data_IF_730613367926
#
_entry.id   IF_730613367926
#
_cell.length_a   1.000
_cell.length_b   1.000
_cell.length_c   1.000
_cell.angle_alpha   90.00
_cell.angle_beta   90.00
_cell.angle_gamma   90.00
#
_symmetry.space_group_name_H-M   'P 1'
#
loop_
_entity.id
_entity.type
_entity.pdbx_description
1 polymer ?
#
# COMPACT_ATOMS: atom_id res chain seq x y z
N UNK A 1 27.31 0.72 -75.43
CA UNK A 1 27.62 -0.19 -73.87
C UNK A 1 26.88 0.76 -73.06
N UNK A 2 26.05 0.58 -72.66
CA UNK A 2 25.17 1.60 -71.30
C UNK A 2 24.64 0.68 -70.73
N UNK A 3 24.51 0.65 -69.44
CA UNK A 3 24.20 -0.53 -69.02
C UNK A 3 23.45 0.40 -67.72
N UNK A 4 21.99 0.71 -67.97
CA UNK A 4 21.39 1.83 -66.48
C UNK A 4 20.85 0.21 -65.60
N UNK A 5 21.46 0.87 -64.64
CA UNK A 5 21.16 0.05 -62.89
C UNK A 5 20.37 1.03 -61.87
N UNK A 6 19.13 0.39 -62.45
CA UNK A 6 18.05 1.24 -61.53
C UNK A 6 17.99 0.29 -59.73
N UNK A 7 18.36 1.00 -59.43
CA UNK A 7 18.43 0.60 -57.90
C UNK A 7 17.32 0.78 -57.12
N UNK A 8 16.51 -0.05 -57.24
CA UNK A 8 15.26 -0.28 -56.47
C UNK A 8 15.39 0.26 -54.45
N UNK A 9 14.96 1.17 -54.14
CA UNK A 9 14.91 1.45 -53.45
C UNK A 9 13.83 0.95 -52.08
N UNK A 10 13.94 -0.29 -51.08
CA UNK A 10 12.63 -1.17 -50.74
C UNK A 10 12.88 -0.35 -49.38
N UNK A 11 12.01 0.78 -49.22
CA UNK A 11 11.74 1.52 -47.68
C UNK A 11 11.26 0.35 -46.89
N UNK A 12 11.75 0.17 -45.94
CA UNK A 12 11.19 -0.63 -44.75
C UNK A 12 10.26 0.32 -43.76
N UNK A 13 9.26 0.19 -43.88
CA UNK A 13 8.46 0.92 -42.91
C UNK A 13 8.38 0.66 -41.57
N UNK A 14 9.67 0.70 -40.78
CA UNK A 14 9.55 0.07 -39.26
C UNK A 14 8.03 0.92 -38.50
N UNK A 15 6.93 -0.24 -38.71
CA UNK A 15 5.65 -0.30 -37.30
C UNK A 15 6.50 -0.31 -35.95
N UNK A 16 6.52 0.96 -35.11
CA UNK A 16 6.83 1.09 -33.83
C UNK A 16 5.39 0.38 -33.17
N UNK A 17 5.87 -1.27 -32.53
CA UNK A 17 4.83 -1.65 -31.86
C UNK A 17 4.85 -1.06 -30.42
N UNK A 18 4.34 0.07 -30.23
CA UNK A 18 4.07 0.46 -28.15
C UNK A 18 3.45 -0.91 -28.11
N UNK A 19 4.18 -1.62 -27.16
CA UNK A 19 3.85 -2.77 -26.38
C UNK A 19 3.20 -1.70 -24.96
N UNK A 20 1.74 -1.24 -24.82
CA UNK A 20 0.83 -0.83 -23.65
C UNK A 20 1.45 -1.71 -22.74
N UNK A 21 2.45 -1.66 -21.92
CA UNK A 21 2.25 -2.66 -20.81
C UNK A 21 1.44 -2.11 -19.40
N UNK A 22 0.55 -3.31 -19.56
CA UNK A 22 -0.54 -3.07 -18.61
C UNK A 22 0.20 -3.07 -17.39
N UNK A 23 0.05 -2.03 -16.44
CA UNK A 23 0.41 -1.67 -15.14
C UNK A 23 -0.05 -2.74 -14.00
N UNK A 24 0.51 -3.57 -13.31
CA UNK A 24 0.64 -4.79 -12.85
C UNK A 24 -0.78 -4.23 -11.41
N UNK A 25 -1.94 -4.79 -11.54
CA UNK A 25 -3.02 -4.93 -10.12
C UNK A 25 -1.86 -4.00 -8.85
N UNK A 26 -2.83 -3.98 -8.29
CA UNK A 26 -2.08 -3.40 -6.88
C UNK A 26 -2.28 -4.06 -6.08
N UNK A 27 -0.79 -4.69 -5.36
CA UNK A 27 -0.86 -5.68 -3.58
C UNK A 27 -1.86 -5.08 -2.72
N UNK A 28 -2.82 -5.77 -2.48
CA UNK A 28 -3.47 -5.28 -1.62
C UNK A 28 -4.02 -5.95 -0.52
N UNK A 29 -3.67 -5.35 0.60
CA UNK A 29 -3.51 -5.87 1.99
C UNK A 29 -4.89 -5.47 3.14
N UNK A 30 -5.90 -5.99 3.81
CA UNK A 30 -6.60 -5.94 4.66
C UNK A 30 -6.25 -6.47 5.77
N UNK A 31 -6.68 -5.96 6.84
CA UNK A 31 -6.68 -6.43 8.80
C UNK A 31 -7.55 -5.36 9.46
N UNK A 32 -8.61 -5.89 10.18
CA UNK A 32 -8.98 -5.23 11.44
C UNK A 32 -7.48 -4.84 12.58
N UNK A 33 -7.75 -3.60 12.90
CA UNK A 33 -6.90 -3.93 14.40
C UNK A 33 -8.12 -2.69 15.63
N UNK A 34 -6.93 -2.67 16.81
CA UNK A 34 -7.60 -1.65 17.65
C UNK A 34 -7.04 -0.32 17.57
N UNK A 35 -8.54 0.39 17.99
CA UNK A 35 -7.91 1.96 17.51
C UNK A 35 -7.72 2.54 19.07
N UNK A 36 -6.17 2.15 19.06
CA UNK A 36 -5.20 2.70 20.24
C UNK A 36 -4.38 3.84 19.97
N UNK A 37 -3.69 4.18 20.55
CA UNK A 37 -3.09 5.62 20.36
C UNK A 37 -2.41 5.94 19.28
N UNK A 38 -1.90 4.60 18.80
CA UNK A 38 -0.33 5.12 17.43
C UNK A 38 -1.26 4.87 16.51
N UNK A 39 -2.29 4.05 16.25
CA UNK A 39 -2.77 3.46 14.93
C UNK A 39 -3.99 4.70 14.54
N UNK A 40 -4.38 5.52 15.84
CA UNK A 40 -5.24 6.67 15.47
C UNK A 40 -4.35 8.15 15.37
N UNK A 41 -3.30 8.05 15.58
CA UNK A 41 -1.95 9.06 15.63
C UNK A 41 -1.92 9.28 13.73
N UNK A 42 -1.67 8.07 13.82
CA UNK A 42 -0.95 7.77 12.13
C UNK A 42 -1.91 7.91 11.03
N UNK A 43 -3.64 7.71 11.65
CA UNK A 43 -4.69 7.76 10.57
C UNK A 43 -5.37 9.63 10.79
N UNK A 44 -4.88 10.08 11.79
CA UNK A 44 -5.08 11.49 12.09
C UNK A 44 -6.92 11.65 12.99
N UNK A 45 -7.06 10.23 13.33
CA UNK A 45 -8.30 10.06 13.74
C UNK A 45 -8.29 10.70 15.41
N UNK A 46 -9.58 11.75 15.29
CA UNK A 46 -9.83 12.73 16.93
C UNK A 46 -9.69 11.91 17.88
N UNK A 47 -8.87 12.23 19.03
CA UNK A 47 -9.16 11.89 20.25
C UNK A 47 -10.36 11.96 20.78
N UNK A 48 -11.62 12.47 20.50
CA UNK A 48 -12.42 12.57 20.72
C UNK A 48 -13.46 11.84 20.40
N UNK A 49 -12.94 11.07 19.28
CA UNK A 49 -13.98 9.82 18.20
C UNK A 49 -13.88 8.77 19.29
N UNK A 50 -15.29 8.34 18.97
CA UNK A 50 -15.80 7.05 19.30
C UNK A 50 -14.92 5.88 18.41
N UNK A 51 -13.93 5.07 19.24
CA UNK A 51 -13.36 4.19 18.00
C UNK A 51 -12.86 3.34 18.89
N UNK A 52 -13.24 1.96 18.75
CA UNK A 52 -12.67 0.67 19.26
C UNK A 52 -12.12 -0.44 18.20
N UNK A 53 -12.03 0.17 16.79
CA UNK A 53 -11.57 -1.10 16.10
C UNK A 53 -11.07 0.29 14.40
N UNK A 54 -10.18 -0.13 14.32
CA UNK A 54 -10.25 0.08 12.75
C UNK A 54 -10.12 -0.94 11.64
N UNK A 55 -10.74 -0.14 10.32
CA UNK A 55 -10.47 -2.00 8.91
C UNK A 55 -9.53 -0.83 8.10
N UNK A 56 -8.72 -1.64 7.89
CA UNK A 56 -7.64 -1.14 6.89
C UNK A 56 -7.92 -1.75 5.15
N UNK A 57 -7.93 -1.01 4.57
CA UNK A 57 -6.82 -2.23 3.18
C UNK A 57 -6.43 -0.90 2.23
N UNK A 58 -4.97 -1.43 2.36
CA UNK A 58 -3.75 -0.91 2.30
C UNK A 58 -3.64 -1.26 0.33
N UNK A 59 -3.65 -0.52 -0.24
CA UNK A 59 -3.16 -0.99 -2.23
C UNK A 59 -1.84 -0.03 -1.99
N UNK A 60 -1.16 -1.05 -2.79
CA UNK A 60 0.31 -0.75 -2.90
C UNK A 60 0.76 -1.10 -4.20
N UNK A 61 0.89 0.05 -4.73
CA UNK A 61 1.54 0.54 -6.31
C UNK A 61 2.69 0.26 -6.79
N UNK A 62 3.51 -0.30 -8.11
CA UNK A 62 4.45 -0.42 -8.54
C UNK A 62 4.92 0.26 -9.64
N UNK A 63 5.79 0.51 -10.17
CA UNK A 63 5.97 0.50 -11.81
C UNK A 63 6.08 -0.85 -12.36
N UNK A 64 5.41 -1.02 -13.67
CA UNK A 64 4.94 -2.08 -14.13
C UNK A 64 6.09 -2.14 -14.74
N UNK A 65 7.74 -1.48 -15.32
CA UNK A 65 8.65 -1.53 -15.55
C UNK A 65 10.09 -2.21 -15.10
N UNK A 66 9.86 -1.53 -13.68
CA UNK A 66 10.99 -2.41 -13.30
C UNK A 66 10.10 -2.34 -11.59
N UNK A 67 9.02 -2.50 -11.17
CA UNK A 67 8.63 -3.03 -10.06
C UNK A 67 9.13 -2.36 -8.70
N UNK A 68 10.02 -0.97 -9.31
CA UNK A 68 10.01 0.01 -7.92
C UNK A 68 8.58 0.08 -7.12
N UNK A 69 8.16 0.88 -6.16
CA UNK A 69 7.52 1.02 -5.52
C UNK A 69 7.26 2.73 -5.90
N UNK A 70 5.93 3.28 -6.14
CA UNK A 70 5.71 4.56 -6.76
C UNK A 70 4.63 4.89 -5.29
N UNK A 71 2.88 4.68 -5.36
CA UNK A 71 2.10 4.52 -4.81
C UNK A 71 1.33 4.11 -4.20
N UNK A 72 1.12 4.70 -2.81
CA UNK A 72 -0.25 3.57 -1.97
C UNK A 72 -1.30 4.70 -2.44
N UNK A 73 -2.47 3.50 -1.74
CA UNK A 73 -3.67 4.05 -1.32
C UNK A 73 -4.26 3.37 -0.13
N UNK A 74 -4.53 3.81 0.84
CA UNK A 74 -4.91 3.49 2.44
C UNK A 74 -6.30 4.16 2.73
N UNK A 75 -7.20 3.04 2.39
CA UNK A 75 -8.50 3.69 2.81
C UNK A 75 -8.87 2.69 4.37
N UNK A 76 -9.41 3.55 4.97
CA UNK A 76 -9.70 3.12 6.34
C UNK A 76 -11.31 3.51 6.76
N UNK A 77 -11.76 2.45 7.52
CA UNK A 77 -13.03 2.89 8.78
C UNK A 77 -12.64 2.71 9.78
N UNK A 78 -13.16 3.77 10.84
CA UNK A 78 -13.01 3.51 12.14
C UNK A 78 -14.20 3.49 12.97
N UNK A 79 -14.55 2.96 14.18
CA UNK A 79 -15.30 3.22 15.09
C UNK A 79 -15.54 2.00 16.02
N UNK A 80 -16.91 2.23 16.49
CA UNK A 80 -17.47 0.83 17.87
C UNK A 80 -17.58 -0.40 16.48
N UNK A 81 -17.20 -1.65 17.09
CA UNK A 81 -17.82 -3.07 16.45
C UNK A 81 -18.90 -2.80 16.85
N UNK A 82 -19.65 -3.36 16.09
CA UNK A 82 -20.96 -4.61 16.38
C UNK A 82 -20.45 -5.76 17.03
N UNK A 83 -21.18 -6.64 18.04
CA UNK A 83 -20.97 -7.45 18.93
C UNK A 83 -20.69 -8.29 17.97
N UNK A 84 -19.42 -9.41 18.08
CA UNK A 84 -19.33 -10.87 17.45
C UNK A 84 -19.21 -10.69 15.94
N UNK A 85 -19.20 -9.17 15.48
CA UNK A 85 -18.60 -9.40 13.73
C UNK A 85 -17.71 -8.31 13.96
N UNK A 86 -16.88 -8.64 12.45
CA UNK A 86 -16.06 -7.15 11.68
C UNK A 86 -16.67 -5.79 11.70
N UNK A 87 -17.71 -5.79 11.31
CA UNK A 87 -18.46 -4.77 11.28
C UNK A 87 -18.64 -3.48 12.31
N UNK A 88 -19.08 -1.92 11.84
CA UNK A 88 -19.29 -1.33 12.71
C UNK A 88 -20.55 -1.41 12.65
N UNK A 89 -21.15 -0.35 13.68
CA UNK A 89 -22.26 0.73 14.15
C UNK A 89 -22.41 1.53 13.40
N UNK A 90 -23.59 2.19 12.80
CA UNK A 90 -23.60 3.07 11.93
C UNK A 90 -22.06 3.01 11.14
N UNK A 91 -22.07 2.37 10.25
CA UNK A 91 -21.33 1.59 9.16
C UNK A 91 -19.67 2.39 9.68
N UNK A 92 -19.50 2.69 10.95
CA UNK A 92 -18.33 3.52 10.98
C UNK A 92 -17.93 5.08 10.13
N UNK A 93 -17.01 5.88 10.68
CA UNK A 93 -16.09 6.68 10.02
C UNK A 93 -15.12 6.42 8.60
N UNK A 94 -14.99 7.17 7.72
CA UNK A 94 -14.32 6.29 6.62
C UNK A 94 -13.22 7.71 6.21
N UNK A 95 -12.30 6.96 6.19
CA UNK A 95 -11.12 8.10 5.33
C UNK A 95 -10.22 7.50 4.35
N UNK A 96 -9.14 8.44 3.94
CA UNK A 96 -8.14 7.47 3.18
C UNK A 96 -6.54 8.44 3.24
N UNK A 97 -5.58 7.87 3.27
CA UNK A 97 -4.82 8.43 3.19
C UNK A 97 -3.64 7.48 1.87
N UNK A 98 -3.41 8.72 0.93
CA UNK A 98 -2.10 8.41 -0.38
C UNK A 98 -1.01 9.27 -0.10
N UNK A 99 -0.21 8.77 -0.85
CA UNK A 99 0.91 9.64 -1.04
C UNK A 99 1.99 8.32 -1.73
N UNK A 100 3.38 8.28 -2.24
CA UNK A 100 4.44 7.56 -2.24
C UNK A 100 4.90 6.51 -0.98
N UNK A 101 5.28 5.39 -1.37
CA UNK A 101 5.61 4.63 -0.37
C UNK A 101 7.20 4.17 -0.79
N UNK A 102 7.92 3.29 -0.05
CA UNK A 102 9.06 3.33 -0.34
C UNK A 102 9.66 1.97 0.82
N UNK A 103 10.64 0.66 0.42
CA UNK A 103 11.07 -0.15 0.91
C UNK A 103 12.42 -0.06 1.34
N UNK A 104 12.28 0.17 2.71
CA UNK A 104 13.51 -0.07 3.19
C UNK A 104 14.55 -1.47 3.90
N UNK A 105 15.38 -1.45 3.55
CA UNK A 105 16.04 -2.91 4.15
C UNK A 105 16.92 -2.42 5.56
N UNK A 106 16.74 -3.18 6.42
CA UNK A 106 17.29 -3.10 7.92
C UNK A 106 18.59 -3.59 7.82
N UNK A 107 18.98 -3.41 9.01
CA UNK A 107 20.60 -3.83 9.47
C UNK A 107 20.37 -5.38 9.39
N UNK A 108 19.01 -5.84 9.86
CA UNK A 108 18.79 -7.26 9.90
C UNK A 108 17.92 -8.06 8.81
N UNK A 109 18.25 -7.24 7.67
CA UNK A 109 17.72 -8.12 6.41
C UNK A 109 16.06 -8.05 6.09
N UNK A 110 15.39 -7.13 7.29
CA UNK A 110 14.53 -7.44 7.34
C UNK A 110 13.71 -6.45 6.26
N UNK A 111 12.60 -6.42 5.26
CA UNK A 111 12.18 -5.41 4.40
C UNK A 111 11.30 -4.72 5.14
N UNK A 112 11.49 -3.16 5.53
CA UNK A 112 10.06 -2.38 5.67
C UNK A 112 9.35 -1.53 4.96
N UNK A 113 8.21 -1.53 4.80
CA UNK A 113 7.64 -0.59 4.07
C UNK A 113 6.86 0.88 4.43
N UNK A 114 7.25 1.63 4.04
CA UNK A 114 7.14 3.20 4.46
C UNK A 114 6.74 3.53 3.90
N UNK A 115 5.26 4.36 3.96
CA UNK A 115 3.68 5.25 3.60
C UNK A 115 4.53 6.15 4.03
N UNK A 116 4.57 7.39 2.99
CA UNK A 116 5.22 8.55 3.38
C UNK A 116 3.53 9.74 3.30
N UNK A 117 2.63 9.34 3.52
CA UNK A 117 1.43 10.48 3.39
C UNK A 117 2.03 12.05 2.61
N UNK A 118 1.06 12.47 1.37
CA UNK A 118 1.14 13.75 1.47
C UNK A 118 0.91 14.96 2.18
N UNK A 119 0.18 14.43 3.03
CA UNK A 119 -0.07 15.62 4.14
C UNK A 119 0.84 15.16 5.36
N UNK A 120 1.49 16.45 5.76
CA UNK A 120 2.03 16.71 7.52
C UNK A 120 1.85 15.62 8.21
N UNK A 121 1.67 14.56 8.18
CA UNK A 121 1.09 13.46 9.31
C UNK A 121 2.42 12.26 9.31
N UNK A 122 2.50 12.00 10.41
CA UNK A 122 3.60 10.50 11.11
C UNK A 122 3.34 9.92 10.05
N UNK A 123 4.71 9.07 9.45
CA UNK A 123 4.54 7.92 8.57
C UNK A 123 4.19 6.92 9.38
N UNK A 124 3.82 5.89 7.99
CA UNK A 124 3.24 4.62 8.27
C UNK A 124 4.30 3.35 8.30
N UNK A 125 4.11 2.75 8.83
CA UNK A 125 5.78 1.62 8.56
C UNK A 125 5.27 0.36 8.92
N UNK A 126 5.19 -0.44 8.20
CA UNK A 126 5.10 -1.84 8.16
C UNK A 126 6.48 -2.68 8.15
N UNK A 127 6.95 -3.66 8.37
CA UNK A 127 7.82 -4.83 8.62
C UNK A 127 7.20 -5.95 7.52
N UNK A 128 7.57 -6.23 6.64
CA UNK A 128 7.27 -7.34 6.10
C UNK A 128 7.84 -9.04 6.39
N UNK A 129 6.78 -9.72 6.90
CA UNK A 129 6.94 -10.83 7.88
C UNK A 129 7.01 -12.14 6.69
N UNK A 130 6.07 -11.81 5.56
CA UNK A 130 6.39 -12.33 4.15
C UNK A 130 5.78 -11.96 2.98
N UNK A 131 5.44 -12.65 2.06
CA UNK A 131 5.22 -12.35 0.53
C UNK A 131 3.55 -11.41 1.00
N UNK A 132 2.51 -12.47 2.45
CA UNK A 132 1.67 -11.89 2.00
C UNK A 132 1.32 -11.20 3.87
N UNK A 133 2.22 -11.34 3.73
CA UNK A 133 1.66 -10.92 5.45
C UNK A 133 3.04 -9.43 5.89
N UNK A 134 1.91 -8.23 6.35
CA UNK A 134 2.39 -6.98 7.05
C UNK A 134 1.96 -7.22 7.84
N UNK A 135 3.25 -6.51 8.75
CA UNK A 135 2.98 -5.85 10.64
C UNK A 135 3.30 -4.58 11.02
N UNK A 136 2.38 -4.04 11.27
CA UNK A 136 2.63 -2.48 12.01
C UNK A 136 3.34 -2.20 13.00
N UNK A 137 4.44 -1.24 12.47
CA UNK A 137 5.45 -0.77 13.63
C UNK A 137 5.23 0.37 14.26
N UNK A 138 5.32 0.53 15.16
CA UNK A 138 5.29 1.45 16.02
C UNK A 138 6.27 3.18 15.65
N UNK A 139 6.06 4.06 16.35
CA UNK A 139 7.19 5.41 16.08
C UNK A 139 9.08 4.78 16.23
N UNK A 140 9.25 3.95 16.75
CA UNK A 140 10.62 3.54 17.05
C UNK A 140 10.75 2.43 16.07
N UNK A 141 9.73 1.90 15.17
CA UNK A 141 10.16 0.54 14.63
C UNK A 141 9.95 -0.85 15.36
N UNK A 142 9.57 -0.80 16.41
CA UNK A 142 9.15 -1.86 16.99
C UNK A 142 7.97 -2.28 16.60
N UNK A 143 7.61 -3.59 16.96
CA UNK A 143 6.10 -4.52 16.42
C UNK A 143 5.26 -4.00 17.43
N UNK A 144 4.37 -3.57 16.74
CA UNK A 144 2.87 -3.70 17.41
C UNK A 144 2.28 -4.54 17.69
N UNK A 145 2.14 -4.47 19.89
CA UNK A 145 1.75 -5.74 20.58
C UNK A 145 0.21 -6.03 20.47
N UNK A 146 -0.76 -7.07 19.78
CA UNK A 146 -1.63 -7.47 19.67
C UNK A 146 -1.75 -7.62 21.42
N UNK A 147 -3.06 -8.14 21.27
CA UNK A 147 -3.58 -9.31 22.59
C UNK A 147 -4.49 -10.22 21.70
N UNK A 148 -5.00 -11.39 23.26
CA UNK A 148 -6.42 -12.19 22.25
C UNK A 148 -7.08 -11.92 21.76
N UNK A 149 -7.56 -10.73 21.16
CA UNK A 149 -8.77 -10.70 20.19
C UNK A 149 -8.64 -9.68 19.47
N UNK A 150 -6.92 -8.82 19.31
CA UNK A 150 -6.22 -7.79 18.38
C UNK A 150 -5.15 -8.10 17.79
N UNK A 151 -5.15 -8.01 16.49
CA UNK A 151 -3.92 -7.72 15.82
C UNK A 151 -3.21 -6.58 15.25
N UNK A 152 -2.37 -6.36 14.79
CA UNK A 152 -1.69 -5.08 13.57
C UNK A 152 -1.23 -5.88 12.70
N UNK A 153 -1.41 -7.62 12.45
CA UNK A 153 -0.61 -7.73 10.99
C UNK A 153 -2.12 -7.96 9.41
N UNK A 154 -1.71 -7.29 8.46
CA UNK A 154 -2.37 -7.40 7.32
C UNK A 154 -2.08 -8.31 6.51
N UNK A 155 -2.99 -8.65 5.87
CA UNK A 155 -2.67 -10.09 5.42
C UNK A 155 -3.01 -9.43 3.75
N UNK A 156 -2.41 -10.03 2.52
CA UNK A 156 -2.47 -9.77 1.39
C UNK A 156 -4.36 -10.44 1.35
N UNK A 157 -4.99 -9.67 0.19
CA UNK A 157 -6.16 -10.19 -0.25
C UNK A 157 -5.93 -11.50 -1.62
#
# INVERSE_FOLDING_TARGET
MTLLRNCLLLGVLITFVQASRISPDPTVFWATSPCDQIPRSMLAIPATAECKMIRWELALLRDPRNQNPTFYKLNYTYGISKPATTDFMNNGTKGTKEGNWTMLKNGQNKTVYRLSPAEVTPAISFVRLDDKLLHLLDSDGKLMIGHGGWSYTLNMK
#
